data_IF_341932633296
#
_entry.id   IF_341932633296
#
_cell.length_a   1.000
_cell.length_b   1.000
_cell.length_c   1.000
_cell.angle_alpha   90.00
_cell.angle_beta   90.00
_cell.angle_gamma   90.00
#
_symmetry.space_group_name_H-M   'P 1'
#
loop_
_entity.id
_entity.type
_entity.pdbx_description
1 polymer ?
#
# COMPACT_ATOMS: atom_id res chain seq x y z
N UNK A 1 1.08 -8.99 -12.32
CA UNK A 1 1.82 -8.32 -10.98
C UNK A 1 0.96 -6.90 -11.04
N UNK A 2 1.28 -6.03 -10.54
CA UNK A 2 0.14 -4.59 -9.99
C UNK A 2 1.62 -3.93 -9.90
N UNK A 3 1.18 -3.08 -11.06
CA UNK A 3 2.13 -2.20 -11.52
C UNK A 3 1.89 -0.98 -10.83
N UNK A 4 2.84 0.46 -10.68
CA UNK A 4 2.36 1.66 -11.01
C UNK A 4 0.67 1.99 -10.84
N UNK A 5 0.03 1.69 -12.87
CA UNK A 5 -1.29 2.09 -12.54
C UNK A 5 -2.27 1.34 -11.79
N UNK A 6 -2.13 -0.12 -11.69
CA UNK A 6 -3.10 -0.75 -11.13
C UNK A 6 -3.42 -0.88 -9.54
N UNK A 7 -1.74 0.35 -8.82
CA UNK A 7 -2.16 0.33 -7.35
C UNK A 7 -3.05 1.85 -7.35
N UNK A 8 -2.48 2.70 -8.45
CA UNK A 8 -3.35 3.77 -8.32
C UNK A 8 -4.85 3.86 -8.26
N UNK A 9 -5.04 2.86 -9.47
CA UNK A 9 -6.59 2.58 -9.69
C UNK A 9 -7.33 1.99 -7.99
N UNK A 10 -6.74 0.73 -7.49
CA UNK A 10 -6.96 0.25 -6.12
C UNK A 10 -6.87 1.90 -5.22
N UNK A 11 -5.83 2.18 -5.01
CA UNK A 11 -6.27 3.62 -4.69
C UNK A 11 -7.02 4.29 -4.57
N UNK A 12 -7.65 4.95 -6.02
CA UNK A 12 -8.85 5.52 -6.08
C UNK A 12 -10.13 5.04 -5.74
N UNK A 13 -10.08 3.39 -6.09
CA UNK A 13 -11.55 3.17 -5.60
C UNK A 13 -11.85 2.75 -4.10
N UNK A 14 -10.43 2.26 -3.21
CA UNK A 14 -10.63 2.41 -1.67
C UNK A 14 -11.19 3.31 -1.28
N UNK A 15 -9.83 4.55 -1.46
CA UNK A 15 -9.92 6.29 -0.75
C UNK A 15 -11.64 6.82 -0.39
N UNK A 16 -12.51 7.09 -1.70
CA UNK A 16 -14.04 7.61 -1.69
C UNK A 16 -14.56 6.48 -0.38
N UNK A 17 -14.35 5.27 0.18
CA UNK A 17 -14.92 5.00 0.57
C UNK A 17 -14.74 4.45 2.08
N UNK A 18 -13.25 4.86 2.60
CA UNK A 18 -12.94 4.28 3.51
C UNK A 18 -12.02 6.02 4.47
N UNK A 19 -11.40 6.28 3.39
CA UNK A 19 -10.95 7.88 4.20
C UNK A 19 -12.27 8.85 4.69
N UNK A 20 -11.67 9.03 6.33
CA UNK A 20 -12.30 9.96 7.30
C UNK A 20 -13.52 8.56 8.13
N UNK A 21 -12.91 7.15 8.32
CA UNK A 21 -13.65 6.44 9.07
C UNK A 21 -12.35 5.99 9.61
N UNK A 22 -13.15 5.45 10.86
CA UNK A 22 -12.43 4.46 11.65
C UNK A 22 -12.22 2.99 11.82
N UNK A 23 -11.52 2.60 11.98
CA UNK A 23 -11.00 0.80 12.08
C UNK A 23 -11.92 0.73 13.22
N UNK A 24 -13.14 -0.47 12.70
CA UNK A 24 -13.80 -1.28 13.69
C UNK A 24 -13.41 -2.62 13.88
N UNK A 25 -13.21 -3.24 13.35
CA UNK A 25 -12.55 -4.61 13.26
C UNK A 25 -11.41 -5.11 12.44
N UNK A 26 -10.69 -5.38 12.60
CA UNK A 26 -9.51 -6.26 12.03
C UNK A 26 -9.39 -8.17 12.23
N UNK A 27 -9.19 -8.48 10.91
CA UNK A 27 -9.24 -9.95 11.21
C UNK A 27 -8.06 -10.93 10.16
N UNK A 28 -7.10 -11.00 10.82
CA UNK A 28 -6.05 -11.74 10.35
C UNK A 28 -6.14 -13.36 10.07
N UNK A 29 -5.95 -13.81 8.98
CA UNK A 29 -6.13 -15.14 8.92
C UNK A 29 -4.48 -15.97 8.65
N UNK A 30 -3.73 -14.93 7.95
CA UNK A 30 -2.58 -15.49 7.58
C UNK A 30 -1.20 -15.22 8.91
N UNK A 31 0.17 -15.63 10.03
CA UNK A 31 1.12 -15.14 10.45
C UNK A 31 1.79 -14.46 9.21
N UNK A 32 2.32 -14.95 8.11
CA UNK A 32 2.93 -13.97 7.30
C UNK A 32 2.61 -14.43 5.69
N UNK A 33 2.71 -13.23 5.64
CA UNK A 33 2.90 -12.33 3.92
C UNK A 33 4.98 -12.93 3.35
N UNK A 34 4.72 -12.19 2.81
CA UNK A 34 6.65 -11.60 2.84
C UNK A 34 7.34 -11.54 4.04
N UNK A 35 6.87 -11.03 4.73
CA UNK A 35 7.13 -11.06 6.00
C UNK A 35 6.66 -11.14 7.45
N UNK A 36 6.22 -11.62 8.40
CA UNK A 36 5.59 -12.20 8.98
C UNK A 36 4.60 -10.35 9.80
N UNK A 37 3.67 -10.84 9.47
CA UNK A 37 2.13 -9.92 10.18
C UNK A 37 2.29 -9.36 11.80
N UNK A 38 2.26 -8.42 11.97
CA UNK A 38 2.44 -7.73 13.57
C UNK A 38 0.95 -8.04 13.64
N UNK A 39 0.27 -7.86 14.81
CA UNK A 39 -0.51 -8.22 15.84
C UNK A 39 -1.98 -6.93 14.93
N UNK A 40 -2.16 -6.67 13.70
CA UNK A 40 -2.66 -5.76 13.32
C UNK A 40 -4.66 -5.90 13.81
N UNK A 41 -4.69 -7.03 14.15
CA UNK A 41 -6.00 -6.79 14.93
C UNK A 41 -6.13 -6.04 16.53
N UNK A 42 -5.02 -6.10 17.21
CA UNK A 42 -4.92 -4.75 18.61
C UNK A 42 -4.43 -3.63 18.11
N UNK A 43 -3.19 -3.61 16.76
CA UNK A 43 -3.08 -2.16 16.48
C UNK A 43 -3.88 -1.06 16.19
N UNK A 44 -4.73 -1.40 15.09
CA UNK A 44 -5.69 -0.88 13.78
C UNK A 44 -7.02 -0.21 14.67
N UNK A 45 -7.54 -1.14 14.90
CA UNK A 45 -9.12 -0.79 15.74
C UNK A 45 -9.05 0.68 16.61
N UNK A 46 -10.04 1.35 16.15
CA UNK A 46 -10.05 2.84 16.99
C UNK A 46 -9.06 3.88 16.22
N UNK A 47 -8.51 3.88 15.55
CA UNK A 47 -7.60 4.81 14.39
C UNK A 47 -8.17 5.14 13.43
N UNK A 48 -8.33 6.28 13.16
CA UNK A 48 -9.32 7.05 12.09
C UNK A 48 -8.35 7.00 10.78
N UNK A 49 -8.50 6.44 9.80
CA UNK A 49 -7.80 6.82 8.43
C UNK A 49 -7.71 8.21 8.01
N UNK A 50 -6.66 9.03 8.37
CA UNK A 50 -6.99 10.12 7.36
C UNK A 50 -6.72 11.03 5.57
N UNK A 51 -6.07 9.59 5.64
CA UNK A 51 -4.90 9.33 4.24
C UNK A 51 -5.05 8.08 3.51
N UNK A 52 -5.19 8.09 2.71
CA UNK A 52 -4.77 6.61 1.80
C UNK A 52 -3.63 7.01 0.34
N UNK A 53 -2.82 6.86 0.34
CA UNK A 53 -1.69 8.01 -0.73
C UNK A 53 -1.14 6.74 -1.55
N UNK A 54 -0.25 6.93 -2.78
CA UNK A 54 0.25 6.17 -3.13
C UNK A 54 1.88 6.32 -3.39
N UNK A 55 2.77 5.89 -3.35
CA UNK A 55 4.33 6.26 -3.49
C UNK A 55 4.87 4.84 -4.26
N UNK A 56 4.86 4.79 -5.46
CA UNK A 56 5.71 4.22 -6.37
C UNK A 56 4.61 2.57 -6.21
N UNK A 57 4.77 1.54 -5.97
CA UNK A 57 3.83 0.42 -5.96
C UNK A 57 3.64 0.29 -4.51
N UNK A 58 3.43 1.46 -3.76
CA UNK A 58 3.42 0.84 -2.60
C UNK A 58 1.93 1.62 -1.89
N UNK A 59 1.21 1.56 -1.32
CA UNK A 59 0.17 2.13 -0.60
C UNK A 59 0.54 3.10 0.55
N UNK A 60 0.26 3.68 1.28
CA UNK A 60 0.60 4.44 2.23
C UNK A 60 -1.14 4.89 3.00
N UNK A 61 -0.96 4.24 4.44
CA UNK A 61 -2.45 4.76 4.81
C UNK A 61 -1.87 5.30 6.14
N UNK A 62 -2.55 6.21 6.33
CA UNK A 62 -1.79 7.42 7.36
C UNK A 62 -3.29 7.67 8.24
N UNK A 63 -3.10 6.96 9.15
CA UNK A 63 -3.90 7.15 10.58
C UNK A 63 -3.94 8.16 11.71
N UNK A 64 -5.06 8.34 12.57
CA UNK A 64 -4.41 9.09 13.94
C UNK A 64 -5.16 8.45 14.76
N UNK A 65 -4.95 8.29 15.53
CA UNK A 65 -5.65 7.90 17.13
C UNK A 65 -6.50 8.96 17.80
N UNK A 66 -6.97 8.71 18.96
CA UNK A 66 -7.92 9.22 19.77
C UNK A 66 -7.04 10.51 20.31
N UNK A 67 -6.16 10.27 20.95
CA UNK A 67 -4.83 11.09 21.79
C UNK A 67 -4.11 12.12 20.66
N UNK A 68 -4.51 11.81 18.83
CA UNK A 68 -4.06 12.77 18.08
C UNK A 68 -2.66 12.15 17.65
N UNK A 69 -1.83 11.16 17.96
CA UNK A 69 -0.92 10.36 17.60
C UNK A 69 -1.52 9.80 15.85
N UNK A 70 -0.28 10.06 14.92
CA UNK A 70 -0.20 9.21 13.83
C UNK A 70 0.29 7.86 13.98
N UNK A 71 0.07 7.05 13.17
CA UNK A 71 0.33 6.11 12.99
C UNK A 71 0.28 5.38 11.13
N UNK A 72 0.85 4.42 10.49
CA UNK A 72 0.74 4.22 9.33
C UNK A 72 0.99 2.97 9.05
N UNK A 73 0.40 2.42 7.77
CA UNK A 73 0.55 1.00 7.38
C UNK A 73 1.11 1.08 5.87
N UNK A 74 2.25 0.51 5.75
CA UNK A 74 2.87 0.37 4.14
C UNK A 74 2.63 -0.82 3.72
N UNK A 75 1.60 -0.59 3.16
CA UNK A 75 1.36 -1.72 2.04
C UNK A 75 2.01 -1.90 0.66
N UNK A 76 2.43 -3.41 0.25
CA UNK A 76 3.07 -3.50 -0.99
C UNK A 76 2.33 -4.74 -1.50
N UNK A 77 1.64 -4.71 -2.83
CA UNK A 77 0.72 -6.08 -3.47
C UNK A 77 1.38 -7.00 -3.91
N UNK A 78 2.60 -6.83 -3.74
CA UNK A 78 3.89 -8.54 -4.60
C UNK A 78 3.35 -8.38 -5.92
N UNK A 79 3.31 -9.83 -6.33
CA UNK A 79 3.25 -10.23 -7.77
C UNK A 79 1.81 -10.10 -8.10
N UNK A 80 0.63 -11.06 -6.56
CA UNK A 80 -0.61 -11.57 -7.13
C UNK A 80 -1.65 -10.48 -5.94
N UNK A 81 -0.87 -9.91 -4.87
CA UNK A 81 -1.99 -8.99 -4.04
C UNK A 81 -2.89 -8.19 -4.47
N UNK A 82 -4.20 -7.93 -3.80
CA UNK A 82 -4.86 -7.21 -4.42
C UNK A 82 -5.89 -7.03 -3.19
N UNK A 83 -6.11 -5.44 -2.90
CA UNK A 83 -7.11 -4.85 -1.99
C UNK A 83 -8.63 -4.76 -2.72
N UNK A 84 -9.70 -4.97 -2.04
CA UNK A 84 -11.03 -5.38 -2.58
C UNK A 84 -12.17 -4.81 -1.46
N UNK A 85 -12.97 -4.17 -1.55
CA UNK A 85 -14.15 -3.42 -1.09
C UNK A 85 -14.75 -4.08 -0.85
N UNK A 86 -16.10 -3.94 0.01
CA UNK A 86 -17.03 -5.20 0.41
C UNK A 86 -17.97 -4.32 1.05
N UNK A 87 -19.20 -4.17 0.86
CA UNK A 87 -20.40 -3.55 2.21
C UNK A 87 -20.87 -4.95 2.67
N UNK A 88 -20.73 -4.64 4.31
CA UNK A 88 -21.11 -5.84 4.89
C UNK A 88 -22.39 -5.99 4.93
N UNK A 89 -23.28 -7.18 4.66
CA UNK A 89 -22.26 -8.69 5.49
C UNK A 89 -21.42 -8.79 3.84
N UNK A 90 -20.41 -8.65 3.97
CA UNK A 90 -19.67 -9.61 3.25
C UNK A 90 -19.24 -11.48 3.07
N UNK A 91 -18.68 -11.45 1.30
CA UNK A 91 -18.81 -12.64 1.21
C UNK A 91 -17.59 -13.36 2.38
N UNK A 92 -17.79 -14.59 2.67
CA UNK A 92 -17.03 -15.60 3.30
C UNK A 92 -15.56 -15.36 2.60
N UNK A 93 -14.82 -15.86 3.55
CA UNK A 93 -12.64 -15.32 3.10
C UNK A 93 -12.63 -17.15 2.58
N UNK A 94 -12.05 -16.48 1.49
CA UNK A 94 -11.04 -17.40 0.83
C UNK A 94 -9.62 -18.05 1.31
N UNK A 95 -9.43 -19.00 1.04
CA UNK A 95 -8.03 -19.53 1.14
C UNK A 95 -6.95 -18.71 1.49
N UNK A 96 -7.05 -17.60 0.02
CA UNK A 96 -6.14 -16.54 -0.48
C UNK A 96 -6.34 -15.43 0.29
N UNK A 97 -7.62 -15.14 1.06
CA UNK A 97 -8.25 -13.82 1.98
C UNK A 97 -7.22 -13.59 2.98
N UNK A 98 -6.03 -12.59 3.46
CA UNK A 98 -5.10 -12.93 4.69
C UNK A 98 -5.70 -11.92 5.18
N UNK A 99 -6.13 -10.99 5.23
CA UNK A 99 -6.66 -9.97 6.03
C UNK A 99 -7.55 -8.99 5.69
N UNK A 100 -8.48 -9.03 6.84
CA UNK A 100 -9.80 -7.68 6.62
C UNK A 100 -9.65 -6.98 7.57
N UNK A 101 -10.08 -5.36 6.84
CA UNK A 101 -10.08 -4.39 7.96
C UNK A 101 -11.94 -3.88 7.77
N UNK A 102 -12.29 -3.62 8.81
CA UNK A 102 -13.50 -3.02 9.11
C UNK A 102 -13.77 -1.17 9.04
N UNK A 103 -14.45 -0.58 8.31
CA UNK A 103 -14.40 0.36 8.64
C UNK A 103 -16.40 0.65 8.74
N UNK A 104 -17.16 0.25 9.88
CA UNK A 104 -17.92 0.91 9.90
C UNK A 104 -18.90 -0.65 9.25
N UNK A 105 -19.31 -0.34 8.28
CA UNK A 105 -20.39 -1.08 7.36
C UNK A 105 -19.34 -1.44 5.79
N UNK A 106 -18.46 -0.92 5.90
CA UNK A 106 -17.40 -1.38 4.51
C UNK A 106 -16.03 -2.44 5.09
N UNK A 107 -16.09 -3.31 4.63
CA UNK A 107 -14.65 -4.20 4.83
C UNK A 107 -13.87 -3.97 3.24
N UNK A 108 -12.33 -3.98 4.16
CA UNK A 108 -11.37 -4.09 3.08
C UNK A 108 -11.00 -5.34 3.23
N UNK A 109 -10.72 -6.34 2.23
CA UNK A 109 -10.05 -7.14 2.03
C UNK A 109 -8.78 -7.55 1.51
N UNK A 110 -7.83 -7.83 1.54
CA UNK A 110 -6.38 -8.55 1.15
C UNK A 110 -6.77 -9.61 0.97
N UNK A 111 -6.45 -10.15 -0.63
CA UNK A 111 -6.14 -11.37 -0.85
C UNK A 111 -4.82 -11.77 -1.51
N UNK A 112 -4.07 -12.47 -1.56
CA UNK A 112 -2.69 -12.85 -2.24
C UNK A 112 -2.59 -14.36 -2.14
N UNK A 113 -2.60 -15.09 -3.68
CA UNK A 113 -2.21 -16.69 -3.53
C UNK A 113 -0.94 -16.58 -3.59
N UNK A 114 0.28 -16.04 -3.67
CA UNK A 114 1.15 -15.94 -3.85
C UNK A 114 2.18 -16.03 -2.12
N UNK A 115 1.34 -14.76 -1.67
CA UNK A 115 2.33 -13.82 -0.28
C UNK A 115 3.46 -13.42 -0.45
N UNK A 116 3.01 -13.08 -1.94
CA UNK A 116 4.65 -11.66 -1.99
C UNK A 116 4.10 -10.03 -1.66
N UNK A 117 2.73 -9.48 -1.35
CA UNK A 117 2.52 -8.83 -0.27
C UNK A 117 3.43 -8.45 0.82
N UNK A 118 3.11 -7.54 0.79
CA UNK A 118 3.80 -7.11 2.70
C UNK A 118 2.65 -6.31 3.14
N UNK A 119 2.17 -5.99 4.46
CA UNK A 119 1.37 -5.06 5.46
C UNK A 119 2.58 -4.99 6.66
N UNK A 120 2.80 -3.40 6.71
CA UNK A 120 3.75 -3.69 8.09
C UNK A 120 2.68 -2.01 8.80
N UNK A 121 2.43 -2.52 10.03
CA UNK A 121 2.31 -1.65 10.93
C UNK A 121 3.70 -0.30 11.63
N UNK A 122 3.62 0.83 10.80
CA UNK A 122 4.54 1.89 11.89
C UNK A 122 4.05 2.96 12.40
N UNK A 123 5.16 3.38 13.26
CA UNK A 123 4.92 4.42 14.38
C UNK A 123 5.72 5.58 14.03
N UNK A 124 6.45 5.33 12.63
CA UNK A 124 7.31 6.65 12.07
C UNK A 124 6.82 6.90 10.76
N UNK A 125 7.19 8.15 10.19
CA UNK A 125 6.40 7.97 8.80
C UNK A 125 7.32 6.90 8.01
N UNK A 126 6.64 6.20 6.97
CA UNK A 126 7.40 5.54 6.58
C UNK A 126 8.23 6.06 5.20
N UNK A 127 7.63 7.44 4.74
CA UNK A 127 8.04 8.35 3.41
C UNK A 127 9.76 8.86 4.05
N UNK A 128 10.46 8.37 5.72
CA UNK A 128 11.54 8.60 6.27
C UNK A 128 12.26 7.52 5.98
N UNK A 129 12.01 6.26 5.78
CA UNK A 129 12.68 5.47 6.30
C UNK A 129 12.37 4.25 4.59
N UNK A 130 13.26 3.01 4.98
CA UNK A 130 13.13 1.98 4.21
C UNK A 130 12.05 1.49 3.70
N UNK A 131 11.43 0.98 2.68
CA UNK A 131 12.27 1.07 0.98
C UNK A 131 12.06 2.45 0.40
N UNK A 132 10.81 3.03 1.30
CA UNK A 132 10.46 4.54 0.53
C UNK A 132 11.97 5.53 0.09
N UNK A 133 12.27 5.32 1.16
CA UNK A 133 14.10 6.74 0.75
C UNK A 133 14.67 6.13 -0.17
N UNK A 134 14.76 5.23 -0.98
CA UNK A 134 15.21 4.14 -1.89
C UNK A 134 14.92 4.17 -3.35
N UNK A 135 13.61 4.87 -3.49
CA UNK A 135 12.78 5.38 -4.48
C UNK A 135 13.17 6.52 -5.83
N UNK A 136 13.30 6.09 -6.52
CA UNK A 136 13.04 7.68 -7.51
C UNK A 136 12.25 8.38 -7.82
N UNK A 137 12.25 9.64 -8.10
CA UNK A 137 10.74 10.54 -8.21
C UNK A 137 9.69 10.07 -8.85
N UNK A 138 8.78 10.37 -8.68
CA UNK A 138 7.65 9.64 -9.45
C UNK A 138 7.79 10.41 -10.93
N UNK A 139 6.45 9.40 -11.61
CA UNK A 139 6.84 10.08 -13.05
C UNK A 139 6.69 11.51 -13.80
N UNK A 140 5.54 12.16 -13.29
CA UNK A 140 4.83 13.30 -12.58
C UNK A 140 5.56 14.35 -11.99
N UNK A 141 6.53 13.80 -11.31
CA UNK A 141 6.96 15.11 -10.53
C UNK A 141 7.67 16.23 -10.84
N UNK A 142 7.31 17.47 -10.82
CA UNK A 142 7.75 18.54 -10.98
C UNK A 142 9.27 18.56 -11.49
N UNK A 143 10.21 17.89 -10.89
CA UNK A 143 11.74 17.99 -10.24
C UNK A 143 12.16 16.85 -11.68
N UNK A 144 11.06 15.77 -12.33
CA UNK A 144 11.70 15.20 -13.32
C UNK A 144 11.64 16.18 -14.59
N UNK A 145 12.18 17.18 -15.12
CA UNK A 145 13.09 18.27 -16.07
C UNK A 145 12.92 16.72 -17.27
N UNK A 146 12.82 17.10 -18.55
CA UNK A 146 13.29 16.50 -19.59
C UNK A 146 14.91 15.98 -19.67
N UNK A 147 15.79 17.28 -19.18
CA UNK A 147 17.25 16.83 -19.51
C UNK A 147 17.72 15.96 -18.25
N UNK A 148 17.09 15.82 -16.94
CA UNK A 148 17.23 14.99 -15.97
C UNK A 148 16.75 13.72 -16.41
N UNK A 149 15.16 13.37 -17.15
CA UNK A 149 14.90 12.63 -17.26
C UNK A 149 16.24 11.32 -18.07
N UNK A 150 16.65 12.53 -19.78
CA UNK A 150 17.47 11.93 -20.66
C UNK A 150 18.93 11.28 -19.58
N UNK A 151 19.23 12.46 -19.31
CA UNK A 151 20.37 12.13 -18.08
C UNK A 151 20.25 10.78 -17.59
N UNK A 152 19.33 10.26 -16.66
CA UNK A 152 18.48 9.08 -16.27
C UNK A 152 18.67 7.49 -17.22
N UNK A 153 18.07 8.25 -18.44
CA UNK A 153 18.05 7.10 -19.72
C UNK A 153 19.35 6.87 -19.92
N UNK A 154 20.58 7.32 -19.63
CA UNK A 154 21.64 7.52 -20.26
C UNK A 154 22.40 6.32 -19.78
N UNK A 155 22.18 6.59 -18.16
CA UNK A 155 22.74 5.24 -17.41
C UNK A 155 22.30 4.03 -17.57
N UNK A 156 21.03 3.43 -18.32
CA UNK A 156 20.73 2.65 -18.27
C UNK A 156 20.20 1.52 -19.53
N UNK A 157 20.10 0.60 -19.90
CA UNK A 157 19.71 0.10 -20.96
C UNK A 157 18.50 -0.49 -21.19
N UNK A 158 17.47 -0.11 -19.96
CA UNK A 158 16.35 -0.24 -20.39
C UNK A 158 15.29 0.56 -20.59
N UNK A 159 14.53 -0.48 -20.93
CA UNK A 159 13.13 0.29 -22.13
C UNK A 159 12.54 1.99 -21.30
N UNK A 160 12.85 3.07 -21.85
CA UNK A 160 11.60 4.27 -21.29
C UNK A 160 10.60 3.45 -20.34
N UNK A 161 9.90 2.61 -21.32
CA UNK A 161 8.49 2.38 -20.26
C UNK A 161 8.88 1.63 -18.84
N UNK A 162 10.40 0.49 -19.31
CA UNK A 162 10.30 0.41 -17.76
C UNK A 162 11.24 0.91 -16.94
N UNK A 163 11.69 2.76 -16.99
CA UNK A 163 12.46 3.36 -16.15
C UNK A 163 11.58 4.42 -16.19
N UNK A 164 10.06 4.49 -16.14
CA UNK A 164 8.85 5.11 -15.79
C UNK A 164 7.97 4.22 -14.69
N UNK A 165 8.00 2.89 -15.23
CA UNK A 165 7.34 1.72 -14.09
C UNK A 165 8.35 1.59 -13.10
N UNK A 166 9.61 1.50 -13.49
CA UNK A 166 10.76 0.89 -12.09
C UNK A 166 11.66 1.20 -11.85
N UNK A 167 11.60 2.56 -11.95
CA UNK A 167 12.63 4.21 -11.33
C UNK A 167 12.01 4.42 -9.88
N UNK A 168 10.77 3.49 -9.81
CA UNK A 168 10.46 3.86 -8.23
C UNK A 168 10.96 2.24 -7.61
N UNK A 169 11.36 1.16 -8.05
CA UNK A 169 11.50 0.38 -7.57
C UNK A 169 13.06 -0.66 -7.82
N UNK A 170 13.84 0.61 -6.64
CA UNK A 170 15.27 -0.36 -6.51
C UNK A 170 15.34 -1.22 -5.73
N UNK A 171 14.03 -2.36 -5.25
CA UNK A 171 13.98 -3.16 -4.21
C UNK A 171 14.25 -4.77 -5.21
N UNK A 172 13.91 -4.67 -6.38
CA UNK A 172 14.00 -5.76 -7.24
C UNK A 172 15.84 -6.25 -8.00
N UNK A 173 17.14 -5.99 -7.06
CA UNK A 173 18.62 -6.71 -7.71
C UNK A 173 18.53 -7.56 -6.57
#
# INVERSE_FOLDING_TARGET
MPELPEVEVTRRGLAPAIVGRSVTAVNVRTPKLREPLQDLAALLPGLTLEHLERRAKYLIWTFRSAAGEKRWLLTHMGMSGSWRIWSLPAPSAHKHDHADIVFGDVLVRYTDPRRFGSILFMTTDPRKSLPLTKLGCEPWDPTLTADRFYTELQKTHRSIKDCLLYTSDAADD
#
